data_IF_490234097083
#
_entry.id   IF_490234097083
#
_cell.length_a   1.000
_cell.length_b   1.000
_cell.length_c   1.000
_cell.angle_alpha   90.00
_cell.angle_beta   90.00
_cell.angle_gamma   90.00
#
_symmetry.space_group_name_H-M   'P 1'
#
loop_
_entity.id
_entity.type
_entity.pdbx_description
1 polymer ?
#
# COMPACT_ATOMS: atom_id res chain seq x y z
N UNK A 1 -4.49 -10.26 5.96
CA UNK A 1 -3.22 -10.21 5.55
C UNK A 1 -2.18 -9.65 5.95
N UNK A 2 -1.19 -10.54 6.91
CA UNK A 2 0.18 -9.89 7.63
C UNK A 2 0.97 -9.25 6.89
N UNK A 3 1.50 -7.91 7.09
CA UNK A 3 2.92 -7.50 6.59
C UNK A 3 4.04 -7.50 7.50
N UNK A 4 4.52 -8.10 7.13
CA UNK A 4 6.36 -8.40 7.60
C UNK A 4 7.27 -7.31 6.88
N UNK A 5 6.83 -6.58 5.82
CA UNK A 5 8.32 -5.38 5.57
C UNK A 5 7.26 -4.44 4.36
N UNK A 6 7.72 -3.02 4.89
CA UNK A 6 7.33 -2.40 4.55
C UNK A 6 8.39 -1.06 4.31
N UNK A 7 8.38 -0.60 3.27
CA UNK A 7 9.64 0.37 2.99
C UNK A 7 8.75 1.76 2.06
N UNK A 8 8.90 3.15 2.47
CA UNK A 8 8.56 4.11 1.84
C UNK A 8 9.50 4.58 0.27
N UNK A 9 9.17 4.42 -0.72
CA UNK A 9 10.25 4.04 -1.73
C UNK A 9 9.57 5.79 -2.53
N UNK A 10 8.93 6.38 -1.88
CA UNK A 10 8.58 8.26 -2.41
C UNK A 10 7.58 8.99 -1.34
N UNK A 11 8.32 9.51 -0.81
CA UNK A 11 7.58 10.50 0.37
C UNK A 11 7.09 11.80 -0.61
N UNK A 12 7.31 12.29 -1.38
CA UNK A 12 6.64 13.48 -1.79
C UNK A 12 4.62 13.35 -2.79
N UNK A 13 4.72 13.76 -3.69
CA UNK A 13 4.08 13.37 -4.72
C UNK A 13 3.93 12.22 -5.75
N UNK A 14 4.13 11.04 -5.93
CA UNK A 14 2.73 10.66 -5.03
C UNK A 14 3.80 10.52 -3.81
N UNK A 15 3.12 9.39 -3.00
CA UNK A 15 3.74 8.99 -1.61
C UNK A 15 3.74 7.66 -2.21
N UNK A 16 4.60 6.71 -1.91
CA UNK A 16 4.29 5.17 -2.20
C UNK A 16 5.38 4.18 -1.25
N UNK A 17 4.52 3.10 -1.14
CA UNK A 17 5.33 2.24 -0.05
C UNK A 17 4.83 0.68 -1.10
N UNK A 18 5.81 0.25 -0.48
CA UNK A 18 6.49 -1.08 -1.49
C UNK A 18 7.10 -2.35 0.08
N UNK A 19 5.93 -3.30 0.03
CA UNK A 19 6.32 -4.40 1.11
C UNK A 19 6.27 -5.77 0.51
N UNK A 20 5.87 -6.80 1.58
CA UNK A 20 6.02 -7.87 1.92
C UNK A 20 4.87 -8.58 3.07
N UNK A 21 3.90 -9.34 2.67
CA UNK A 21 3.21 -10.09 3.36
C UNK A 21 3.77 -11.39 3.84
N UNK A 22 3.43 -12.02 4.85
CA UNK A 22 3.55 -13.64 4.88
C UNK A 22 3.45 -14.65 4.52
N UNK A 23 2.24 -14.62 3.39
CA UNK A 23 2.35 -15.28 2.41
C UNK A 23 2.87 -15.49 1.48
N UNK A 24 4.08 -14.13 1.32
CA UNK A 24 5.26 -14.54 -0.04
C UNK A 24 4.65 -13.26 -0.96
N UNK A 25 3.52 -12.84 -0.46
CA UNK A 25 3.04 -12.17 -2.11
C UNK A 25 3.58 -10.80 -1.78
N UNK A 26 3.46 -9.96 -2.53
CA UNK A 26 3.69 -8.28 -2.76
C UNK A 26 2.75 -7.11 -2.41
N UNK A 27 3.10 -6.10 -1.72
CA UNK A 27 2.11 -5.24 -2.46
C UNK A 27 2.39 -3.95 -2.21
N UNK A 28 1.62 -2.97 -2.90
CA UNK A 28 1.83 -1.63 -3.67
C UNK A 28 1.30 -0.92 -3.02
N UNK A 29 1.61 0.47 -2.56
CA UNK A 29 0.67 1.40 -2.11
C UNK A 29 1.03 2.49 -2.72
N UNK A 30 -0.47 3.63 -3.16
CA UNK A 30 0.24 5.06 -3.62
C UNK A 30 -0.89 5.43 -3.41
N UNK A 31 -0.56 6.60 -2.81
CA UNK A 31 -1.43 8.41 -2.71
C UNK A 31 -0.82 9.26 -3.89
N UNK A 32 -2.03 9.69 -4.58
CA UNK A 32 -2.04 10.33 -5.57
C UNK A 32 -3.16 11.19 -5.96
N UNK A 33 -3.28 12.44 -6.20
CA UNK A 33 -4.64 13.30 -6.20
C UNK A 33 -5.71 12.75 -5.31
N UNK A 34 -5.11 13.05 -3.90
CA UNK A 34 -6.41 12.40 -3.12
C UNK A 34 -6.86 11.28 -3.24
N UNK A 35 -6.25 10.32 -3.83
CA UNK A 35 -6.72 8.79 -3.82
C UNK A 35 -5.46 7.97 -3.40
N UNK A 36 -6.19 7.08 -2.18
CA UNK A 36 -4.93 6.14 -2.20
C UNK A 36 -5.38 4.71 -2.75
N UNK A 37 -4.67 3.66 -3.24
CA UNK A 37 -4.88 2.27 -3.54
C UNK A 37 -3.82 1.67 -2.56
N UNK A 38 -4.33 0.34 -2.94
CA UNK A 38 -3.85 -0.59 -2.29
C UNK A 38 -3.58 -2.01 -3.12
N UNK A 39 -2.45 -2.27 -3.83
CA UNK A 39 -2.81 -4.05 -4.31
C UNK A 39 -1.78 -4.50 -4.26
N UNK A 40 -1.73 -6.18 -4.61
CA UNK A 40 -1.44 -6.98 -4.26
C UNK A 40 -0.74 -7.67 -5.44
N UNK A 41 0.24 -8.71 -5.05
CA UNK A 41 0.38 -9.45 -6.21
C UNK A 41 -0.56 -10.92 -6.22
N UNK A 42 -0.83 -11.79 -7.15
CA UNK A 42 -1.97 -12.77 -6.96
C UNK A 42 -1.16 -13.80 -6.57
N UNK A 43 0.14 -14.45 -7.11
CA UNK A 43 0.64 -15.45 -6.47
C UNK A 43 1.91 -14.39 -5.50
N UNK A 44 2.55 -15.35 -4.75
CA UNK A 44 3.83 -15.76 -4.31
C UNK A 44 4.91 -14.82 -4.79
N UNK A 45 6.20 -13.73 -4.82
CA UNK A 45 7.07 -13.57 -5.65
C UNK A 45 8.07 -12.35 -4.85
N UNK A 46 9.03 -11.85 -5.61
CA UNK A 46 9.71 -11.32 -4.87
C UNK A 46 10.07 -10.01 -5.83
N UNK A 47 9.61 -9.73 -6.83
CA UNK A 47 8.82 -8.98 -8.19
C UNK A 47 7.91 -7.61 -7.44
N UNK A 48 8.13 -7.12 -7.59
CA UNK A 48 7.40 -5.35 -6.97
C UNK A 48 6.47 -5.39 -8.38
N UNK A 49 6.89 -5.37 -9.48
CA UNK A 49 6.23 -4.82 -10.83
C UNK A 49 4.73 -6.10 -10.25
N UNK A 50 4.44 -7.20 -10.26
CA UNK A 50 3.65 -8.03 -10.15
C UNK A 50 2.73 -7.62 -8.66
N UNK A 51 2.52 -6.49 -8.25
CA UNK A 51 2.30 -6.09 -7.02
C UNK A 51 0.83 -5.05 -7.12
N UNK A 52 0.63 -4.92 -8.65
CA UNK A 52 -0.34 -3.92 -9.08
C UNK A 52 -1.18 -5.02 -9.97
N UNK A 53 -1.31 -6.12 -9.66
CA UNK A 53 -2.20 -7.02 -10.15
C UNK A 53 -3.98 -7.13 -9.70
N UNK A 54 -4.13 -7.49 -8.34
CA UNK A 54 -5.06 -7.28 -7.72
C UNK A 54 -5.54 -6.05 -6.98
N UNK A 55 -6.38 -5.21 -7.12
CA UNK A 55 -6.60 -3.90 -6.01
C UNK A 55 -7.49 -4.36 -5.07
N UNK A 56 -7.12 -4.26 -3.78
CA UNK A 56 -7.57 -4.68 -2.49
C UNK A 56 -8.44 -3.82 -1.63
N UNK A 57 -7.84 -2.68 -1.79
CA UNK A 57 -8.54 -1.05 -1.25
C UNK A 57 -8.05 0.29 -1.91
N UNK A 58 -8.86 0.99 -2.05
CA UNK A 58 -9.25 1.94 -2.88
C UNK A 58 -10.37 3.24 -2.11
N UNK A 59 -9.58 4.32 -1.72
CA UNK A 59 -10.42 5.20 -1.31
C UNK A 59 -10.30 6.95 -1.80
N UNK A 60 -10.94 7.84 -2.14
CA UNK A 60 -10.74 9.09 -1.97
C UNK A 60 -10.84 10.13 -0.45
N UNK A 61 -8.81 10.09 0.16
CA UNK A 61 -8.89 10.43 1.42
C UNK A 61 -9.08 12.25 1.44
N UNK A 62 -8.18 12.74 0.21
CA UNK A 62 -8.15 14.08 0.19
C UNK A 62 -8.66 14.63 -1.24
N UNK A 63 -8.21 15.45 -1.58
CA UNK A 63 -8.39 16.48 -3.03
C UNK A 63 -7.57 16.19 -4.20
N UNK A 64 -7.96 16.91 -5.36
CA UNK A 64 -6.99 16.52 -6.41
C UNK A 64 -5.82 17.08 -6.70
N UNK A 65 -5.06 17.94 -5.25
CA UNK A 65 -4.03 18.48 -5.24
C UNK A 65 -3.11 17.64 -4.21
N UNK A 66 -3.92 16.88 -3.48
CA UNK A 66 -2.96 15.83 -2.40
C UNK A 66 -2.56 14.72 -2.63
N UNK A 67 -1.05 15.11 -2.38
CA UNK A 67 0.25 13.74 -2.68
C UNK A 67 0.86 12.90 -1.90
N UNK A 68 0.67 13.89 -0.44
CA UNK A 68 1.96 13.33 0.41
C UNK A 68 0.41 12.50 1.71
N UNK A 69 1.08 11.06 1.96
CA UNK A 69 -0.12 10.76 2.76
C UNK A 69 1.39 10.35 4.07
N UNK A 70 0.66 10.17 5.48
CA UNK A 70 1.30 9.87 6.43
C UNK A 70 1.66 7.75 7.12
N UNK A 71 2.65 7.82 6.77
CA UNK A 71 2.44 6.27 6.94
C UNK A 71 1.40 5.69 8.20
N UNK A 72 1.42 6.51 8.90
CA UNK A 72 0.11 5.99 10.15
C UNK A 72 -0.95 6.22 9.54
N UNK A 73 -1.36 7.14 8.31
CA UNK A 73 -2.41 7.08 8.14
C UNK A 73 -2.79 6.09 6.96
N UNK A 74 -1.80 5.70 6.67
CA UNK A 74 -1.49 4.54 5.41
C UNK A 74 -1.59 3.41 6.16
N UNK A 75 -1.28 3.17 7.39
CA UNK A 75 -1.09 1.82 8.34
C UNK A 75 -2.61 1.35 8.93
N UNK A 76 -3.31 2.60 8.94
CA UNK A 76 -4.82 2.69 9.37
C UNK A 76 -5.77 2.53 8.50
N UNK A 77 -5.53 2.50 6.95
CA UNK A 77 -6.04 2.23 5.92
C UNK A 77 -6.21 0.93 5.45
N UNK A 78 -4.82 0.40 6.12
CA UNK A 78 -4.00 -0.99 5.87
C UNK A 78 -5.09 -2.05 6.57
N UNK A 79 -5.47 -1.90 7.82
CA UNK A 79 -5.96 -2.39 9.09
C UNK A 79 -7.52 -2.59 8.83
N UNK A 80 -8.11 -1.34 8.28
CA UNK A 80 -9.31 -1.11 7.76
C UNK A 80 -9.71 -1.98 6.97
N UNK A 81 -9.32 -1.99 6.02
CA UNK A 81 -9.10 -3.22 4.78
C UNK A 81 -8.11 -4.16 4.74
N UNK A 82 -8.32 -4.97 6.35
CA UNK A 82 -8.25 -6.63 6.49
C UNK A 82 -6.56 -7.05 6.39
N UNK A 83 -5.47 -5.73 6.45
CA UNK A 83 -4.17 -6.03 6.82
C UNK A 83 -3.84 -6.04 8.63
N UNK A 84 -3.00 -6.71 8.77
CA UNK A 84 -2.23 -6.63 10.30
C UNK A 84 -1.15 -6.97 10.02
N UNK A 85 -0.02 -6.31 11.26
CA UNK A 85 0.86 -5.65 11.33
C UNK A 85 1.53 -6.89 12.87
N UNK A 86 2.52 -7.48 12.90
CA UNK A 86 3.17 -8.06 14.03
C UNK A 86 3.83 -7.03 14.81
N UNK A 87 3.39 -7.23 16.38
CA UNK A 87 3.73 -6.02 17.57
C UNK A 87 5.00 -6.37 17.60
#
# INVERSE_FOLDING_TARGET
MEVIDITQTCGACPSQWEGKLKDGRMFYARYRWGFLSIEISKQPTDDIRMAMEEQVYGEQLGDGFDGVLSENTLKEKMIESGFTFEL
#
